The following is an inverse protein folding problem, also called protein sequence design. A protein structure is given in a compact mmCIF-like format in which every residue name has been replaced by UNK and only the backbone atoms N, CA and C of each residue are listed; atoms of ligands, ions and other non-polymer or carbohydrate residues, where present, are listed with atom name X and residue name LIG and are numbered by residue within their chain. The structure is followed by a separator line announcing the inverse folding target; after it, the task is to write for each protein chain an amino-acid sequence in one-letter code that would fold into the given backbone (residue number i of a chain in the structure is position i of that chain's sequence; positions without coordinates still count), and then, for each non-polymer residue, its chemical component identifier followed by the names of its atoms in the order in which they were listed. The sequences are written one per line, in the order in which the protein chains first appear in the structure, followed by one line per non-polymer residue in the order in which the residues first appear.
data_IF_184070950848
#
_entry.id   IF_184070950848
#
_cell.length_a   1.000
_cell.length_b   1.000
_cell.length_c   1.000
_cell.angle_alpha   90.00
_cell.angle_beta   90.00
_cell.angle_gamma   90.00
#
_symmetry.space_group_name_H-M   'P 1'
#
loop_
_entity.id
_entity.type
_entity.pdbx_description
1 polymer ?
#
# COMPACT_ATOMS: atom_id res chain seq x y z
N UNK A 1 -7.50 13.67 -5.47
CA UNK A 1 -6.41 14.06 -5.35
C UNK A 1 -5.43 12.93 -5.36
N UNK A 2 -3.95 12.91 -5.95
CA UNK A 2 -3.18 11.99 -6.13
C UNK A 2 -1.93 11.76 -6.10
N UNK A 3 -0.94 11.22 -4.76
CA UNK A 3 -0.18 11.28 -3.93
C UNK A 3 1.46 10.54 -5.05
N UNK A 4 2.46 11.34 -5.48
CA UNK A 4 3.53 10.81 -6.35
C UNK A 4 4.84 10.41 -5.72
N UNK A 5 5.52 9.56 -5.05
CA UNK A 5 6.47 9.59 -4.15
C UNK A 5 7.65 8.52 -4.64
N UNK A 6 8.69 8.97 -5.12
CA UNK A 6 10.21 7.80 -5.50
C UNK A 6 10.90 7.75 -4.21
N UNK A 7 11.38 6.20 -4.03
CA UNK A 7 12.49 6.26 -3.07
C UNK A 7 13.42 5.21 -3.77
N UNK A 8 14.78 5.09 -3.44
CA UNK A 8 15.55 4.33 -4.01
C UNK A 8 15.36 3.07 -3.48
N UNK A 9 14.85 2.90 -2.44
CA UNK A 9 14.18 1.33 -1.69
C UNK A 9 13.25 0.99 -2.08
N UNK A 10 12.66 -0.09 -2.10
CA UNK A 10 11.09 -0.23 -2.82
C UNK A 10 10.25 -1.49 -1.01
N UNK A 11 9.18 -1.27 -1.38
CA UNK A 11 8.43 -2.15 -0.34
C UNK A 11 8.45 -1.73 0.86
N UNK A 12 8.67 -2.34 2.17
CA UNK A 12 8.04 -1.97 3.56
C UNK A 12 9.08 0.01 3.65
N UNK A 13 10.04 -0.25 3.38
CA UNK A 13 11.44 0.87 3.85
C UNK A 13 10.80 2.21 3.03
N UNK A 14 10.07 1.86 1.69
CA UNK A 14 9.86 3.25 0.53
C UNK A 14 8.47 3.91 1.14
N UNK A 15 7.77 2.70 1.82
CA UNK A 15 6.18 3.05 1.94
C UNK A 15 6.55 3.41 3.39
N UNK A 16 7.04 3.07 4.24
CA UNK A 16 7.09 4.09 5.41
C UNK A 16 7.79 5.51 5.28
N UNK A 17 8.56 5.35 4.30
CA UNK A 17 9.64 6.83 4.57
C UNK A 17 8.04 8.24 3.45
N UNK A 18 7.44 7.55 2.64
CA UNK A 18 6.35 7.89 2.11
C UNK A 18 5.20 8.66 2.93
N UNK A 19 5.14 7.60 4.47
CA UNK A 19 4.42 8.17 5.62
C UNK A 19 3.02 8.09 5.36
N UNK A 20 1.95 7.86 4.36
CA UNK A 20 0.54 7.62 3.64
C UNK A 20 0.21 6.42 4.56
N UNK A 21 0.88 5.09 4.02
CA UNK A 21 0.05 4.04 4.94
C UNK A 21 0.50 3.75 5.79
N UNK A 22 1.29 3.68 6.82
CA UNK A 22 1.48 3.42 8.06
C UNK A 22 0.17 4.26 9.03
N UNK A 23 -0.13 5.04 8.69
CA UNK A 23 -0.89 6.66 9.41
C UNK A 23 -2.75 6.68 8.86
N UNK A 24 -2.90 5.64 7.77
CA UNK A 24 -3.80 5.67 7.17
C UNK A 24 -4.61 4.26 7.96
N UNK A 25 -5.76 4.51 7.92
CA UNK A 25 -7.03 3.37 9.03
C UNK A 25 -8.15 3.12 7.96
N UNK A 26 -8.43 3.82 7.13
CA UNK A 26 -9.21 3.26 5.76
C UNK A 26 -9.27 2.22 5.03
N UNK A 27 -10.20 1.80 4.20
CA UNK A 27 -9.56 0.65 3.07
C UNK A 27 -8.27 0.56 1.99
N UNK A 28 -7.47 0.08 2.24
CA UNK A 28 -6.50 -0.16 1.18
C UNK A 28 -6.73 -1.22 0.15
N UNK A 29 -6.84 -0.56 -1.14
CA UNK A 29 -7.36 -1.21 -1.68
C UNK A 29 -5.82 -1.56 -2.91
N UNK A 30 -5.38 -2.58 -2.99
CA UNK A 30 -4.33 -3.13 -3.65
C UNK A 30 -3.93 -4.26 -4.60
N UNK A 31 -2.76 -4.51 -5.51
CA UNK A 31 -2.72 -5.37 -6.06
C UNK A 31 -2.48 -6.91 -5.18
N UNK A 32 -1.73 -6.85 -4.16
CA UNK A 32 -1.70 -8.09 -3.67
C UNK A 32 0.13 -8.29 -2.93
N UNK A 33 1.10 -7.38 -3.42
CA UNK A 33 1.83 -7.48 -3.26
C UNK A 33 2.18 -7.17 -1.71
N UNK A 34 2.99 -8.51 -1.19
CA UNK A 34 3.70 -8.21 0.27
C UNK A 34 3.90 -7.63 0.99
N UNK A 35 4.50 -6.45 0.72
CA UNK A 35 5.02 -5.70 1.52
C UNK A 35 3.68 -4.56 1.89
N UNK A 36 2.27 -4.63 1.74
CA UNK A 36 0.81 -4.28 2.26
C UNK A 36 0.73 -5.20 3.30
N UNK A 37 1.11 -5.95 3.52
CA UNK A 37 1.15 -7.02 4.83
C UNK A 37 1.39 -6.69 6.06
N UNK A 38 2.16 -5.46 6.00
CA UNK A 38 3.28 -4.69 7.54
C UNK A 38 2.26 -3.88 7.76
N UNK A 39 1.06 -3.59 7.22
CA UNK A 39 0.12 -2.25 7.58
C UNK A 39 -1.30 -2.92 7.73
N UNK A 40 -1.45 -3.53 9.38
CA UNK A 40 -1.55 -3.71 10.06
C UNK A 40 -3.42 -3.66 10.25
N UNK A 41 -3.15 -1.88 10.36
CA UNK A 41 -3.95 -0.78 10.77
C UNK A 41 -5.14 -0.15 10.02
N UNK A 42 -4.73 -0.79 8.51
CA UNK A 42 -5.72 -0.53 7.61
C UNK A 42 -6.66 -1.61 7.33
N UNK A 43 -7.74 -1.42 6.23
CA UNK A 43 -8.60 -2.70 5.87
C UNK A 43 -8.13 -2.95 4.46
N UNK A 44 -7.57 -4.02 4.23
CA UNK A 44 -7.15 -4.85 3.23
C UNK A 44 -8.73 -5.05 2.15
N UNK A 45 -8.19 -4.69 0.74
CA UNK A 45 -8.94 -5.37 -0.37
C UNK A 45 -7.77 -5.71 -1.51
N UNK A 46 -7.89 -6.32 -2.28
CA UNK A 46 -7.44 -6.60 -3.58
C UNK A 46 -8.05 -5.92 -4.78
N UNK A 47 -7.55 -5.46 -5.78
CA UNK A 47 -8.01 -4.64 -6.58
C UNK A 47 -8.69 -6.01 -7.38
N UNK A 48 -9.96 -6.13 -7.94
CA UNK A 48 -10.54 -6.57 -9.04
C UNK A 48 -10.15 -6.49 -9.65
N UNK A 49 -9.49 -5.83 -10.55
CA UNK A 49 -8.98 -6.11 -11.84
C UNK A 49 -7.39 -7.10 -12.09
N UNK A 50 -6.74 -6.89 -10.98
CA UNK A 50 -5.68 -7.80 -11.04
C UNK A 50 -6.58 -9.11 -10.72
N UNK A 51 -7.46 -9.32 -9.71
CA UNK A 51 -7.92 -10.57 -9.81
C UNK A 51 -8.60 -11.31 -11.17
N UNK A 52 -9.03 -10.66 -11.84
CA UNK A 52 -8.95 -10.84 -13.45
C UNK A 52 -8.25 -11.33 -14.53
N UNK A 53 -6.83 -10.75 -13.77
CA UNK A 53 -5.71 -11.59 -14.72
C UNK A 53 -5.09 -12.63 -14.18
#
# INVERSE_FOLDING_TARGET
MTHYAADARRGKAAIDEIDILPSYRGTCVHDGWLSYTHYSDCRHALCGAHLMR
#
